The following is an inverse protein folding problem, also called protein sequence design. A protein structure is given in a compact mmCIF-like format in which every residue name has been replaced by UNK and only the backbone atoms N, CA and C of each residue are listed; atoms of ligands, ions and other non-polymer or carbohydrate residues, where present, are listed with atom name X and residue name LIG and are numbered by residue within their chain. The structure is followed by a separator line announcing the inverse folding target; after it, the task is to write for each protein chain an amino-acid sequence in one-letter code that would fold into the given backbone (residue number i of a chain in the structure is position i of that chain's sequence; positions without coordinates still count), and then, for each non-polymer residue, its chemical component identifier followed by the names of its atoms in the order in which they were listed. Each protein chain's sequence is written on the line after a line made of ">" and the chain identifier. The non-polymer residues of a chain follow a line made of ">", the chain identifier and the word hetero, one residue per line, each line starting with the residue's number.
data_IF_290373740282
#
_entry.id   IF_290373740282
#
_cell.length_a   1.000
_cell.length_b   1.000
_cell.length_c   1.000
_cell.angle_alpha   90.00
_cell.angle_beta   90.00
_cell.angle_gamma   90.00
#
_symmetry.space_group_name_H-M   'P 1'
#
loop_
_entity.id
_entity.type
_entity.pdbx_description
1 polymer ?
#
# COMPACT_ATOMS: atom_id res chain seq x y z
N UNK A 1 -5.44 -0.90 -50.76
CA UNK A 1 -5.47 -1.06 -48.92
C UNK A 1 -6.62 -0.67 -48.25
N UNK A 2 -6.77 -1.25 -47.23
CA UNK A 2 -8.28 -1.10 -47.07
C UNK A 2 -8.28 -0.30 -45.75
N UNK A 3 -8.83 0.72 -45.71
CA UNK A 3 -9.12 1.78 -44.55
C UNK A 3 -9.39 1.25 -43.58
N UNK A 4 -9.75 0.31 -43.00
CA UNK A 4 -10.60 -0.21 -42.19
C UNK A 4 -9.33 -1.05 -41.41
N UNK A 5 -8.25 -1.31 -41.86
CA UNK A 5 -7.36 -1.61 -41.03
C UNK A 5 -6.20 -0.56 -40.29
N UNK A 6 -6.32 0.26 -40.84
CA UNK A 6 -5.84 1.84 -40.86
C UNK A 6 -6.94 1.96 -39.28
N UNK A 7 -7.83 2.25 -38.99
CA UNK A 7 -8.61 2.78 -38.30
C UNK A 7 -8.39 2.28 -36.74
N UNK A 8 -8.18 0.47 -37.25
CA UNK A 8 -8.35 -0.54 -35.97
C UNK A 8 -6.82 0.04 -35.43
N UNK A 9 -5.68 -0.18 -36.40
CA UNK A 9 -4.64 0.03 -35.76
C UNK A 9 -4.84 1.92 -34.70
N UNK A 10 -5.33 2.58 -35.07
CA UNK A 10 -5.40 4.08 -34.63
C UNK A 10 -6.29 3.70 -32.97
N UNK A 11 -6.99 3.23 -32.98
CA UNK A 11 -7.62 2.51 -32.25
C UNK A 11 -7.43 2.01 -30.73
N UNK A 12 -6.19 1.10 -31.10
CA UNK A 12 -5.54 0.17 -30.60
C UNK A 12 -4.65 1.60 -29.55
N UNK A 13 -3.93 2.20 -30.46
CA UNK A 13 -2.94 3.30 -29.95
C UNK A 13 -3.56 4.02 -28.96
N UNK A 14 -5.14 4.75 -29.17
CA UNK A 14 -5.33 5.51 -28.23
C UNK A 14 -5.70 4.53 -26.83
N UNK A 15 -6.10 3.09 -26.83
CA UNK A 15 -6.08 2.49 -25.56
C UNK A 15 -5.39 2.24 -24.76
N UNK A 16 -3.38 2.39 -25.41
CA UNK A 16 -2.71 2.04 -24.85
C UNK A 16 -2.27 3.96 -24.15
N UNK A 17 -2.82 4.99 -24.00
CA UNK A 17 -2.73 6.53 -23.69
C UNK A 17 -3.57 6.49 -22.48
N UNK A 18 -4.14 5.45 -21.96
CA UNK A 18 -4.81 5.87 -20.47
C UNK A 18 -4.13 5.38 -19.87
N UNK A 19 -3.79 6.21 -18.70
CA UNK A 19 -3.39 6.10 -17.75
C UNK A 19 -3.59 5.47 -16.70
N UNK A 20 -2.91 4.47 -16.42
CA UNK A 20 -3.53 3.48 -15.25
C UNK A 20 -2.68 4.33 -13.67
N UNK A 21 -2.88 3.82 -12.26
CA UNK A 21 -2.79 4.28 -11.43
C UNK A 21 -1.45 3.54 -11.28
N UNK A 22 -0.08 3.76 -10.66
CA UNK A 22 1.14 2.90 -9.96
C UNK A 22 0.62 1.54 -9.39
N UNK A 23 0.96 0.09 -10.16
CA UNK A 23 1.08 -0.60 -9.22
C UNK A 23 1.45 -0.51 -8.33
N UNK A 24 2.50 0.02 -7.68
CA UNK A 24 2.79 -0.11 -6.32
C UNK A 24 1.59 0.73 -5.11
N UNK A 25 1.33 1.78 -5.40
CA UNK A 25 0.30 2.36 -4.68
C UNK A 25 -1.23 1.47 -3.99
N UNK A 26 -1.41 1.35 -5.88
CA UNK A 26 -2.70 0.34 -5.64
C UNK A 26 -2.19 -0.76 -4.50
N UNK A 27 -1.04 -1.57 -4.65
CA UNK A 27 -0.85 -2.80 -3.86
C UNK A 27 -0.56 -2.59 -2.30
N UNK A 28 -0.14 -1.64 -2.05
CA UNK A 28 0.22 -0.80 -0.79
C UNK A 28 -0.99 -0.84 -0.08
N UNK A 29 -1.91 0.16 -0.84
CA UNK A 29 -3.20 0.20 -0.21
C UNK A 29 -4.15 -0.98 -0.13
N UNK A 30 -3.67 -2.09 -0.82
CA UNK A 30 -4.25 -3.24 -0.72
C UNK A 30 -3.93 -3.90 1.03
N UNK A 31 -2.38 -4.08 0.51
CA UNK A 31 -1.77 -4.81 1.65
C UNK A 31 -1.77 -4.02 3.14
N UNK A 32 -2.18 -2.38 3.28
CA UNK A 32 -2.42 -2.01 4.44
C UNK A 32 -4.14 -1.72 5.11
N UNK A 33 -4.41 -2.17 4.19
CA UNK A 33 -5.84 -2.96 4.68
C UNK A 33 -6.37 -3.21 5.37
N UNK A 34 -5.47 -4.54 5.76
CA UNK A 34 -5.22 -5.68 7.03
C UNK A 34 -5.41 -4.47 8.24
N UNK A 35 -4.33 -3.42 7.97
CA UNK A 35 -4.61 -2.87 9.46
C UNK A 35 -5.38 -2.08 9.83
N UNK A 36 -6.38 -1.79 9.02
CA UNK A 36 -7.37 -1.37 9.52
C UNK A 36 -8.27 -1.93 10.61
N UNK A 37 -7.90 -2.97 11.26
CA UNK A 37 -8.97 -3.72 12.19
C UNK A 37 -8.68 -3.31 13.21
N UNK A 38 -7.15 -2.92 13.66
CA UNK A 38 -6.70 -2.55 15.38
C UNK A 38 -6.70 -1.07 14.94
N UNK A 39 -5.81 -0.98 13.75
CA UNK A 39 -5.42 0.98 13.90
C UNK A 39 -6.29 2.07 13.20
N UNK A 40 -7.27 1.46 12.98
CA UNK A 40 -8.12 2.16 11.93
C UNK A 40 -8.08 2.22 10.33
N UNK A 41 -9.50 3.32 10.37
CA UNK A 41 -9.45 3.23 8.62
C UNK A 41 -8.16 4.14 8.20
N UNK A 42 -7.41 3.72 7.08
CA UNK A 42 -6.31 4.05 6.70
C UNK A 42 -5.37 3.89 7.84
N UNK A 43 -5.33 3.50 8.81
CA UNK A 43 -4.16 3.49 9.90
C UNK A 43 -4.34 4.89 10.84
N UNK A 44 -5.66 5.52 10.88
CA UNK A 44 -5.78 6.93 11.80
C UNK A 44 -6.61 6.81 12.71
N UNK A 45 -6.77 5.81 13.25
CA UNK A 45 -7.36 5.40 14.50
C UNK A 45 -8.84 5.80 14.27
N UNK A 46 -9.71 5.69 15.03
CA UNK A 46 -9.54 5.15 16.43
C UNK A 46 -8.90 3.60 16.87
N UNK A 47 -8.61 3.15 17.80
CA UNK A 47 -8.40 1.61 18.08
C UNK A 47 -6.82 1.74 18.82
N UNK A 48 -5.95 1.05 18.09
CA UNK A 48 -4.16 0.98 18.42
C UNK A 48 -3.72 2.46 17.52
N UNK A 49 -2.31 2.39 17.76
CA UNK A 49 -1.31 3.53 17.49
C UNK A 49 -1.91 4.11 16.18
N UNK A 50 -2.05 5.15 15.49
CA UNK A 50 -1.83 5.95 14.61
C UNK A 50 -0.86 5.58 13.55
N UNK A 51 -0.94 4.78 12.81
CA UNK A 51 0.09 4.98 11.37
C UNK A 51 0.14 5.34 9.96
N UNK A 52 -1.01 6.15 10.08
CA UNK A 52 -1.42 7.05 9.30
C UNK A 52 -0.49 8.26 9.33
N UNK A 53 0.63 8.17 8.18
CA UNK A 53 1.34 9.68 7.72
C UNK A 53 2.62 9.28 8.32
N UNK A 54 2.91 8.17 8.95
CA UNK A 54 4.60 7.82 9.28
C UNK A 54 5.23 6.76 8.39
N UNK A 55 6.27 6.83 8.14
CA UNK A 55 7.13 5.86 7.78
C UNK A 55 7.55 4.75 8.36
N UNK A 56 6.88 3.62 8.68
CA UNK A 56 6.79 2.34 9.54
C UNK A 56 7.75 1.54 9.17
N UNK A 57 8.56 1.39 7.80
CA UNK A 57 9.37 0.61 7.56
C UNK A 57 10.55 -0.28 8.55
N UNK A 58 11.06 0.56 9.18
CA UNK A 58 11.98 -0.10 9.56
C UNK A 58 11.36 -0.47 11.61
N UNK A 59 10.52 -0.20 11.72
CA UNK A 59 9.58 -0.49 12.66
C UNK A 59 8.84 -1.88 12.25
N UNK A 60 8.41 -2.03 11.11
CA UNK A 60 7.69 -3.48 10.83
C UNK A 60 9.07 -4.43 10.44
N UNK A 61 10.22 -4.20 9.42
CA UNK A 61 10.91 -4.82 9.61
C UNK A 61 11.58 -5.26 11.34
N UNK A 62 11.95 -4.41 12.43
CA UNK A 62 12.20 -5.36 13.28
C UNK A 62 11.08 -5.99 13.80
N UNK A 63 10.02 -5.71 13.71
CA UNK A 63 9.10 -6.58 14.16
C UNK A 63 9.07 -8.14 13.85
N UNK A 64 9.42 -8.02 12.41
CA UNK A 64 9.50 -8.94 11.95
C UNK A 64 10.40 -10.02 12.26
N UNK A 65 11.81 -9.52 12.30
CA UNK A 65 13.05 -10.43 12.43
C UNK A 65 13.29 -10.40 14.14
N UNK A 66 12.75 -9.80 14.75
CA UNK A 66 13.31 -10.16 16.41
C UNK A 66 12.46 -11.11 17.24
N UNK A 67 12.82 -12.04 18.35
CA UNK A 67 11.94 -12.68 18.82
C UNK A 67 10.58 -11.92 19.22
N UNK A 68 9.83 -12.78 19.21
CA UNK A 68 8.23 -12.39 19.52
C UNK A 68 7.52 -11.98 20.45
N UNK A 69 7.17 -10.63 20.59
CA UNK A 69 7.24 -9.64 21.81
C UNK A 69 5.49 -10.03 22.28
N UNK A 70 4.73 -9.47 21.03
CA UNK A 70 3.84 -9.22 21.12
C UNK A 70 2.80 -9.81 19.69
N UNK A 71 1.50 -9.12 19.35
CA UNK A 71 0.91 -8.95 18.35
C UNK A 71 1.28 -8.80 17.17
N UNK A 72 2.13 -7.97 16.73
CA UNK A 72 2.47 -6.85 15.55
C UNK A 72 3.68 -7.61 15.30
N UNK A 73 4.50 -8.24 15.87
CA UNK A 73 5.70 -9.24 15.97
C UNK A 73 4.91 -10.34 14.71
N UNK A 74 3.98 -10.74 15.03
CA UNK A 74 3.49 -12.02 14.28
C UNK A 74 2.65 -11.56 13.21
N UNK A 75 2.20 -10.29 13.37
CA UNK A 75 1.49 -9.48 12.23
C UNK A 75 2.60 -9.11 10.76
N UNK A 76 3.86 -8.80 11.29
CA UNK A 76 4.66 -8.52 10.18
C UNK A 76 5.72 -9.75 9.75
N UNK A 77 5.45 -10.96 10.72
CA UNK A 77 6.02 -11.99 9.67
C UNK A 77 5.19 -12.49 8.44
N UNK A 78 4.05 -11.97 8.48
CA UNK A 78 3.09 -12.60 7.32
C UNK A 78 3.08 -11.65 5.94
N UNK A 79 4.52 -10.52 5.84
CA UNK A 79 4.72 -10.15 4.75
C UNK A 79 6.07 -10.04 4.43
N UNK A 80 6.03 -9.98 3.25
CA UNK A 80 7.68 -9.98 2.69
C UNK A 80 8.35 -9.09 3.15
N UNK A 81 9.32 -8.49 2.89
CA UNK A 81 9.92 -7.18 3.27
C UNK A 81 9.44 -6.49 2.23
N UNK A 82 9.35 -6.66 1.13
CA UNK A 82 8.81 -5.68 -0.30
C UNK A 82 7.78 -5.10 0.24
N UNK A 83 6.25 -5.99 0.28
CA UNK A 83 5.23 -6.08 0.94
C UNK A 83 5.27 -4.95 1.89
N UNK A 84 6.18 -4.78 3.05
CA UNK A 84 6.15 -4.11 3.97
C UNK A 84 6.99 -2.74 3.71
N UNK A 85 7.27 -2.71 2.91
CA UNK A 85 7.75 -1.27 2.30
C UNK A 85 6.60 -0.27 1.57
N UNK A 86 5.55 -1.36 0.76
CA UNK A 86 4.72 -1.01 -0.45
C UNK A 86 3.50 -0.16 1.08
N UNK A 87 3.39 -1.17 2.20
CA UNK A 87 2.61 -0.66 3.09
C UNK A 87 2.92 0.43 3.59
N UNK A 88 4.00 0.83 4.05
CA UNK A 88 5.17 1.65 4.79
C UNK A 88 4.87 2.64 3.96
N UNK A 89 4.97 2.72 2.91
CA UNK A 89 5.20 3.89 1.46
C UNK A 89 3.45 4.60 1.74
N UNK A 90 2.80 3.77 1.79
CA UNK A 90 1.39 4.12 1.47
C UNK A 90 1.02 4.77 2.64
N UNK A 91 1.33 4.21 3.58
CA UNK A 91 0.45 4.85 4.94
C UNK A 91 1.49 6.07 4.97
N UNK A 92 2.56 6.45 4.44
CA UNK A 92 3.24 7.50 4.91
C UNK A 92 3.01 8.37 3.69
N UNK A 93 1.85 8.64 3.00
CA UNK A 93 1.61 9.64 2.40
C UNK A 93 -0.23 10.03 2.76
N UNK A 94 -0.50 9.14 3.55
CA UNK A 94 -1.64 9.71 4.06
C UNK A 94 -1.81 10.62 4.86
N UNK A 95 -2.78 11.47 5.26
CA UNK A 95 -2.82 12.24 6.42
C UNK A 95 -3.10 11.97 7.57
N UNK A 96 -2.11 11.84 8.76
CA UNK A 96 -2.42 11.67 9.87
C UNK A 96 -3.52 12.56 10.82
N UNK A 97 -4.41 12.35 12.31
CA UNK A 97 -4.90 13.45 12.64
C UNK A 97 -4.63 14.27 13.06
N UNK A 98 -3.53 13.54 13.66
CA UNK A 98 -2.37 14.87 14.52
C UNK A 98 -2.00 13.86 15.75
N UNK A 99 -2.64 13.31 16.33
CA UNK A 99 -2.54 12.74 17.96
C UNK A 99 -1.59 11.47 17.97
N UNK A 100 -0.52 11.53 17.99
CA UNK A 100 0.36 10.18 18.43
C UNK A 100 0.47 9.84 19.72
#
# INVERSE_FOLDING_TARGET
>A
MDISILMRAALAGAALLVAAAPANAESGRLLAAQCAQCHGTNGAGPGFEQIAGKDIFNDLIDMKYRPIEGIMDRQARGYTDEQLRLISDYLSTLPGNGDN
#
